data_IF_753274321866
#
_entry.id   IF_753274321866
#
_cell.length_a   1.000
_cell.length_b   1.000
_cell.length_c   1.000
_cell.angle_alpha   90.00
_cell.angle_beta   90.00
_cell.angle_gamma   90.00
#
_symmetry.space_group_name_H-M   'P 1'
#
loop_
_entity.id
_entity.type
_entity.pdbx_description
1 polymer ?
#
# COMPACT_ATOMS: atom_id res chain seq x y z
N UNK A 1 25.19 -0.97 1.64
CA UNK A 1 25.17 -0.70 2.57
C UNK A 1 24.72 -1.97 3.50
N UNK A 2 25.38 -2.25 4.64
CA UNK A 2 25.21 -3.24 5.40
C UNK A 2 23.54 -3.25 6.71
N UNK A 3 22.55 -4.00 6.17
CA UNK A 3 21.33 -3.78 6.52
C UNK A 3 21.27 -3.87 8.21
N UNK A 4 20.62 -3.00 8.64
CA UNK A 4 20.45 -2.98 10.37
C UNK A 4 19.60 -3.80 10.49
N UNK A 5 19.98 -4.25 11.76
CA UNK A 5 19.24 -5.54 12.78
C UNK A 5 17.61 -4.70 12.44
N UNK A 6 17.02 -3.73 12.97
CA UNK A 6 15.89 -3.89 12.73
C UNK A 6 15.17 -4.02 10.84
N UNK A 7 16.10 -3.28 10.41
CA UNK A 7 15.43 -3.96 8.66
C UNK A 7 15.19 -5.61 8.27
N UNK A 8 16.35 -5.99 9.22
CA UNK A 8 16.01 -7.59 8.51
C UNK A 8 15.15 -8.22 9.73
N UNK A 9 15.19 -7.85 10.43
CA UNK A 9 13.28 -8.35 11.28
C UNK A 9 12.55 -7.72 10.34
N UNK A 10 12.12 -6.69 10.25
CA UNK A 10 11.52 -6.30 9.06
C UNK A 10 10.86 -6.85 8.25
N UNK A 11 12.14 -7.23 6.73
CA UNK A 11 12.07 -8.41 5.90
C UNK A 11 11.98 -9.35 6.01
N UNK A 12 11.79 -10.14 7.39
CA UNK A 12 11.70 -11.50 7.99
C UNK A 12 9.94 -11.41 8.03
N UNK A 13 9.55 -10.39 8.78
CA UNK A 13 8.59 -10.07 9.31
C UNK A 13 7.37 -9.52 8.23
N UNK A 14 7.69 -9.36 7.52
CA UNK A 14 6.67 -8.95 5.82
C UNK A 14 6.73 -10.24 5.13
N UNK A 15 8.08 -11.24 5.37
CA UNK A 15 7.49 -12.92 4.23
C UNK A 15 6.80 -13.67 5.28
N UNK A 16 7.07 -13.55 6.63
CA UNK A 16 6.04 -14.56 7.48
C UNK A 16 4.61 -13.80 7.49
N UNK A 17 4.15 -12.68 7.58
CA UNK A 17 2.89 -11.97 7.85
C UNK A 17 2.32 -12.10 6.07
N UNK A 18 2.73 -12.08 5.17
CA UNK A 18 2.44 -12.00 3.47
C UNK A 18 2.02 -13.16 3.14
N UNK A 19 3.07 -14.34 4.14
CA UNK A 19 2.31 -15.88 4.20
C UNK A 19 1.53 -16.41 4.87
N UNK A 20 1.39 -15.95 6.27
CA UNK A 20 0.39 -16.45 7.16
C UNK A 20 -0.94 -15.38 7.60
N UNK A 21 -0.71 -14.25 7.40
CA UNK A 21 -1.48 -12.95 7.65
C UNK A 21 -1.16 -12.82 8.98
N UNK A 22 -1.89 -11.82 10.02
CA UNK A 22 -1.61 -11.51 11.29
C UNK A 22 -1.48 -12.43 11.81
N UNK A 23 -3.21 -13.31 12.10
CA UNK A 23 -2.91 -14.46 13.45
C UNK A 23 -2.27 -15.13 13.33
N UNK A 24 -2.11 -16.01 11.82
CA UNK A 24 -1.12 -17.24 11.87
C UNK A 24 -0.10 -16.97 11.83
N UNK A 25 1.33 -15.34 11.82
CA UNK A 25 2.41 -15.20 11.99
C UNK A 25 2.95 -15.34 13.55
N UNK A 26 4.11 -16.11 13.66
CA UNK A 26 4.77 -15.72 14.99
C UNK A 26 6.00 -15.03 15.08
N UNK A 27 6.22 -14.41 16.25
CA UNK A 27 7.59 -13.44 16.25
C UNK A 27 8.75 -14.47 16.41
N UNK A 28 8.32 -15.92 17.28
CA UNK A 28 9.64 -16.60 16.93
C UNK A 28 9.57 -17.49 15.66
N UNK A 29 9.04 -17.36 14.62
CA UNK A 29 9.45 -17.60 13.34
C UNK A 29 9.92 -16.47 12.45
N UNK A 30 9.64 -15.21 12.91
CA UNK A 30 10.16 -14.10 12.45
C UNK A 30 11.60 -14.25 13.00
N UNK A 31 11.80 -13.83 14.69
CA UNK A 31 13.38 -13.69 14.56
C UNK A 31 14.33 -15.40 13.88
N UNK A 32 13.59 -16.39 13.51
CA UNK A 32 14.32 -17.59 13.32
C UNK A 32 14.43 -16.96 11.92
N UNK A 33 13.81 -16.83 10.93
CA UNK A 33 13.80 -15.99 9.75
C UNK A 33 15.24 -14.83 9.68
N UNK A 34 15.19 -13.94 10.46
CA UNK A 34 15.91 -12.71 10.28
C UNK A 34 17.44 -13.57 10.88
N UNK A 35 17.60 -15.01 11.89
CA UNK A 35 18.98 -15.37 12.19
C UNK A 35 18.95 -14.65 13.22
N UNK A 36 17.64 -13.82 14.22
CA UNK A 36 17.88 -12.92 15.51
C UNK A 36 17.79 -13.90 16.47
N UNK A 37 17.89 -13.60 17.90
CA UNK A 37 16.95 -14.03 18.97
C UNK A 37 15.89 -13.46 19.24
N UNK A 38 14.47 -13.86 20.01
CA UNK A 38 13.23 -13.51 20.20
C UNK A 38 13.74 -12.49 20.92
N UNK A 39 14.41 -12.16 22.18
CA UNK A 39 14.48 -11.23 23.12
C UNK A 39 15.09 -9.84 22.15
N UNK A 40 16.15 -10.48 20.86
CA UNK A 40 16.22 -9.08 20.11
C UNK A 40 14.68 -8.43 19.48
N UNK A 41 14.05 -9.35 18.65
CA UNK A 41 12.88 -9.03 18.32
C UNK A 41 11.88 -8.08 19.24
N UNK A 42 11.97 -8.57 20.47
CA UNK A 42 11.17 -7.38 21.54
C UNK A 42 11.68 -6.23 21.68
N UNK A 43 13.04 -6.79 21.43
CA UNK A 43 13.90 -5.26 22.04
C UNK A 43 13.32 -4.44 20.94
N UNK A 44 13.63 -4.35 19.84
CA UNK A 44 13.06 -3.42 18.57
C UNK A 44 12.14 -3.06 18.32
N UNK A 45 10.71 -4.28 18.41
CA UNK A 45 9.56 -3.81 17.82
C UNK A 45 8.65 -4.25 19.61
N UNK A 46 9.00 -4.44 20.42
CA UNK A 46 8.19 -4.51 22.17
C UNK A 46 6.98 -5.74 21.27
N UNK A 47 5.86 -5.60 20.82
CA UNK A 47 5.08 -6.29 20.37
C UNK A 47 4.63 -6.84 18.71
N UNK A 48 3.93 -8.03 18.65
CA UNK A 48 3.71 -8.25 17.19
C UNK A 48 3.00 -7.36 16.08
N UNK A 49 2.14 -6.93 16.93
CA UNK A 49 1.39 -5.68 16.51
C UNK A 49 1.93 -4.65 16.01
N UNK A 50 3.19 -3.99 17.02
CA UNK A 50 4.15 -3.08 16.34
C UNK A 50 4.86 -3.44 14.97
N UNK A 51 5.23 -4.66 15.21
CA UNK A 51 6.07 -5.12 13.91
C UNK A 51 4.99 -5.38 12.33
N UNK A 52 3.94 -5.77 13.47
CA UNK A 52 2.70 -5.78 11.49
C UNK A 52 2.43 -4.29 11.32
N UNK A 53 2.60 -3.23 12.16
CA UNK A 53 2.00 -1.85 11.68
C UNK A 53 3.28 -1.29 10.82
N UNK A 54 4.18 -1.56 11.15
CA UNK A 54 5.65 -1.15 10.36
C UNK A 54 5.82 -2.05 8.89
N UNK A 55 5.51 -2.94 8.86
CA UNK A 55 5.46 -3.41 7.48
C UNK A 55 4.20 -3.29 6.67
N UNK A 56 3.04 -3.42 7.56
CA UNK A 56 1.55 -3.06 7.24
C UNK A 56 1.92 -1.32 6.32
N UNK A 57 2.31 -0.86 7.18
CA UNK A 57 2.11 0.88 6.21
C UNK A 57 3.37 0.77 5.46
N UNK A 58 4.80 0.50 5.66
CA UNK A 58 5.43 0.62 4.19
C UNK A 58 4.92 -0.18 3.03
N UNK A 59 4.03 -1.23 3.33
CA UNK A 59 3.68 -2.02 1.74
C UNK A 59 2.47 -1.22 1.75
N UNK A 60 0.99 -0.42 1.76
CA UNK A 60 0.20 0.41 1.90
C UNK A 60 0.92 1.76 1.20
N UNK A 61 1.78 2.31 1.83
CA UNK A 61 2.38 3.41 1.14
C UNK A 61 3.17 3.05 -0.24
N UNK A 62 3.84 1.67 0.03
CA UNK A 62 4.39 1.79 -1.65
C UNK A 62 3.36 1.34 -2.67
N UNK A 63 2.62 0.94 -2.29
CA UNK A 63 1.53 0.73 -3.21
C UNK A 63 0.82 2.14 -3.65
N UNK A 64 0.46 3.15 -2.54
CA UNK A 64 0.11 4.72 -2.67
C UNK A 64 1.12 5.24 -3.90
N UNK A 65 2.17 4.81 -3.33
CA UNK A 65 3.07 5.60 -4.28
C UNK A 65 3.42 5.12 -5.46
N UNK A 66 3.22 4.00 -6.00
CA UNK A 66 3.19 3.39 -7.39
C UNK A 66 1.83 4.35 -8.51
N UNK A 67 0.96 4.09 -7.71
CA UNK A 67 -0.31 5.21 -8.14
C UNK A 67 0.04 6.74 -8.07
N UNK A 68 0.85 7.53 -7.15
CA UNK A 68 0.37 8.83 -7.35
C UNK A 68 1.42 9.14 -8.43
N UNK A 69 2.42 8.31 -8.74
CA UNK A 69 3.38 8.92 -9.69
C UNK A 69 2.94 8.92 -11.25
N UNK A 70 1.86 7.96 -11.20
CA UNK A 70 1.10 8.07 -12.77
C UNK A 70 0.81 9.51 -13.21
N UNK A 71 -0.12 10.12 -12.06
CA UNK A 71 -0.84 11.45 -12.47
C UNK A 71 0.07 12.67 -12.75
N UNK A 72 1.51 12.49 -12.69
CA UNK A 72 2.63 13.54 -12.78
C UNK A 72 2.68 13.59 -14.52
N UNK A 73 2.73 12.21 -15.17
CA UNK A 73 2.82 12.08 -16.60
C UNK A 73 1.58 13.15 -17.26
N UNK A 74 2.12 14.17 -17.61
CA UNK A 74 1.39 15.19 -19.34
C UNK A 74 1.32 14.28 -19.99
N UNK A 75 0.10 13.64 -20.13
CA UNK A 75 -0.65 12.68 -20.87
C UNK A 75 -1.93 13.00 -21.35
N UNK A 76 -2.65 12.64 -22.73
CA UNK A 76 -4.51 12.68 -22.28
C UNK A 76 -4.69 12.28 -21.35
N UNK A 77 -6.20 11.97 -21.09
CA UNK A 77 -6.81 11.39 -19.95
C UNK A 77 -6.78 9.94 -20.41
N UNK A 78 -7.31 9.60 -21.37
CA UNK A 78 -7.31 7.92 -21.41
C UNK A 78 -6.06 7.11 -22.03
N UNK A 79 -5.02 7.79 -22.23
CA UNK A 79 -3.59 6.97 -21.72
C UNK A 79 -3.16 7.08 -20.55
N UNK A 80 -3.54 8.11 -19.79
CA UNK A 80 -3.42 8.41 -18.07
C UNK A 80 -3.96 7.04 -17.86
N UNK A 81 -5.53 7.04 -17.63
CA UNK A 81 -6.26 5.70 -17.50
C UNK A 81 -5.92 4.33 -17.72
N UNK A 82 -5.42 4.31 -19.03
CA UNK A 82 -4.45 3.05 -19.36
C UNK A 82 -3.56 2.70 -19.04
N UNK A 83 -2.48 3.61 -18.22
CA UNK A 83 -1.27 3.39 -17.99
C UNK A 83 -1.38 3.06 -16.38
N UNK A 84 -2.48 3.69 -16.04
CA UNK A 84 -2.85 3.18 -14.67
C UNK A 84 -3.37 2.13 -14.43
N UNK A 85 -4.48 1.67 -15.16
CA UNK A 85 -4.81 0.19 -15.22
C UNK A 85 -3.74 -0.83 -15.50
N UNK A 86 -2.93 -0.37 -16.17
CA UNK A 86 -1.50 -1.33 -17.00
C UNK A 86 -0.57 -1.72 -15.71
N UNK A 87 -0.37 -0.31 -15.38
CA UNK A 87 0.40 -0.31 -13.93
C UNK A 87 0.08 -1.33 -12.65
N UNK A 88 -1.36 -0.92 -12.88
CA UNK A 88 -2.41 -1.59 -11.47
C UNK A 88 -2.25 -3.51 -11.84
N UNK A 89 -2.88 -3.74 -12.88
CA UNK A 89 -2.32 -5.47 -13.11
C UNK A 89 -1.36 -5.90 -13.06
N UNK A 90 0.27 -5.08 -13.25
CA UNK A 90 1.53 -5.15 -13.09
C UNK A 90 1.84 -5.45 -11.63
N UNK A 91 1.57 -4.46 -10.94
CA UNK A 91 2.28 -4.58 -9.60
C UNK A 91 1.17 -6.30 -9.13
N UNK A 92 -0.41 -6.00 -9.32
CA UNK A 92 -1.08 -6.74 -8.38
C UNK A 92 -0.54 -8.17 -9.46
N UNK A 93 0.09 -8.55 -10.35
CA UNK A 93 0.62 -9.73 -10.83
C UNK A 93 1.80 -10.04 -9.76
N UNK A 94 2.82 -9.22 -9.89
CA UNK A 94 4.27 -9.30 -9.58
C UNK A 94 4.39 -9.57 -7.62
N UNK A 95 2.67 -9.26 -7.06
CA UNK A 95 2.24 -9.21 -5.75
C UNK A 95 1.11 -9.85 -4.90
N UNK A 96 0.75 -11.24 -6.04
CA UNK A 96 -0.37 -11.86 -5.35
C UNK A 96 -0.84 -11.70 -4.01
N UNK A 97 0.25 -12.31 -3.26
CA UNK A 97 -0.08 -12.01 -1.97
C UNK A 97 -0.09 -11.36 -1.13
N UNK A 98 0.37 -10.10 -1.88
CA UNK A 98 -0.06 -8.55 -1.11
C UNK A 98 -1.31 -8.50 -1.37
N UNK A 99 -2.22 -8.55 -2.12
CA UNK A 99 -3.94 -8.36 -2.28
C UNK A 99 -4.38 -9.50 -1.44
N UNK A 100 -4.42 -10.54 -1.24
CA UNK A 100 -4.59 -11.08 -0.15
C UNK A 100 -4.63 -11.03 0.95
N UNK A 101 -3.40 -10.76 1.72
CA UNK A 101 -3.24 -9.94 2.68
C UNK A 101 -3.64 -8.48 2.90
N UNK A 102 -3.58 -7.45 2.11
CA UNK A 102 -4.23 -6.52 2.32
C UNK A 102 -5.99 -6.33 2.53
N UNK A 103 -6.62 -7.59 1.96
CA UNK A 103 -8.07 -7.69 1.83
C UNK A 103 -8.38 -8.50 3.02
N UNK A 104 -7.88 -9.35 3.55
CA UNK A 104 -7.82 -9.90 4.64
C UNK A 104 -7.49 -9.26 6.02
N UNK A 105 -6.48 -8.17 5.84
CA UNK A 105 -5.84 -7.78 7.04
C UNK A 105 -7.59 -6.68 7.15
N UNK A 106 -7.44 -5.90 5.98
CA UNK A 106 -8.11 -4.13 5.81
C UNK A 106 -9.46 -4.74 6.18
N UNK A 107 -10.40 -5.76 5.43
CA UNK A 107 -11.87 -6.23 5.74
C UNK A 107 -12.10 -6.30 7.08
N UNK A 108 -11.26 -7.27 7.87
CA UNK A 108 -11.17 -7.91 8.60
C UNK A 108 -10.76 -7.56 10.08
N UNK A 109 -10.20 -6.43 10.02
CA UNK A 109 -10.02 -5.41 11.22
C UNK A 109 -9.96 -4.12 11.19
N UNK A 110 -11.10 -3.40 12.00
CA UNK A 110 -11.41 -1.98 11.89
C UNK A 110 -10.04 -0.95 11.95
N UNK A 111 -9.15 -1.29 13.19
CA UNK A 111 -7.89 -0.74 13.05
C UNK A 111 -6.93 -0.67 11.68
N UNK A 112 -7.09 -1.68 11.43
CA UNK A 112 -5.67 -1.20 9.96
C UNK A 112 -6.82 -0.78 8.93
N UNK A 113 -8.65 -0.50 8.50
CA UNK A 113 -8.47 -0.25 8.02
C UNK A 113 -8.78 1.36 8.31
N UNK A 114 -8.54 1.98 9.94
CA UNK A 114 -8.20 3.63 9.92
C UNK A 114 -6.78 3.48 9.81
N UNK A 115 -5.75 2.66 9.98
CA UNK A 115 -4.31 3.14 9.25
C UNK A 115 -4.58 3.18 7.75
N UNK A 116 -5.43 2.21 7.08
CA UNK A 116 -5.19 2.66 5.73
C UNK A 116 -6.17 4.30 5.39
N UNK A 117 -6.67 4.57 6.30
CA UNK A 117 -7.85 5.50 5.75
C UNK A 117 -6.45 6.66 6.47
N UNK A 118 -6.02 7.01 7.05
CA UNK A 118 -5.50 7.97 7.78
C UNK A 118 -3.52 7.99 7.35
N UNK A 119 -3.16 7.00 6.72
CA UNK A 119 -2.07 7.12 6.03
C UNK A 119 -2.10 7.22 4.40
N UNK A 120 -3.20 6.68 3.81
CA UNK A 120 -3.42 6.92 2.11
C UNK A 120 -4.22 8.29 2.04
N UNK A 121 -5.27 8.63 2.53
CA UNK A 121 -5.71 9.89 1.94
C UNK A 121 -4.97 11.14 2.42
N UNK A 122 -4.35 11.51 3.55
CA UNK A 122 -2.80 12.66 3.46
C UNK A 122 -1.84 12.34 2.50
N UNK A 123 -1.70 11.01 2.27
CA UNK A 123 -0.58 10.91 0.89
C UNK A 123 -0.56 11.45 -0.37
N UNK A 124 -1.97 11.00 -0.70
CA UNK A 124 -2.86 11.44 -1.69
C UNK A 124 -3.24 12.99 -1.97
N UNK A 125 -2.90 13.56 -0.71
CA UNK A 125 -3.73 14.96 -0.92
C UNK A 125 -2.35 16.03 -0.79
N UNK A 126 -2.63 16.74 -2.17
CA UNK A 126 -2.89 17.98 -2.76
C UNK A 126 -2.40 18.05 -3.97
N UNK A 127 -1.54 17.44 -4.33
CA UNK A 127 -1.08 17.62 -6.10
C UNK A 127 -2.15 16.59 -6.62
N UNK A 128 -2.11 15.47 -6.48
CA UNK A 128 -2.62 14.26 -6.94
C UNK A 128 -4.05 14.72 -7.39
N UNK A 129 -5.14 14.86 -6.35
CA UNK A 129 -6.46 15.37 -6.56
C UNK A 129 -6.93 16.35 -7.67
N UNK A 130 -6.00 17.13 -7.51
CA UNK A 130 -6.16 18.63 -8.16
C UNK A 130 -5.00 18.64 -9.62
N UNK A 131 -4.78 17.62 -9.96
CA UNK A 131 -4.23 16.69 -11.38
C UNK A 131 -5.99 16.34 -11.71
N UNK A 132 -6.19 14.59 -10.54
CA UNK A 132 -7.23 14.39 -11.52
C UNK A 132 -8.60 14.97 -11.61
N UNK A 133 -8.98 16.27 -11.18
CA UNK A 133 -9.74 16.86 -11.17
C UNK A 133 -9.85 18.07 -12.73
N UNK A 134 -8.73 18.01 -12.51
CA UNK A 134 -8.12 19.21 -13.85
C UNK A 134 -8.47 18.08 -14.91
N UNK A 135 -8.03 16.64 -15.15
CA UNK A 135 -8.08 15.84 -16.20
C UNK A 135 -9.59 15.63 -16.23
N UNK A 136 -10.04 15.47 -15.36
CA UNK A 136 -11.89 15.17 -15.27
C UNK A 136 -12.72 16.14 -15.72
N UNK A 137 -12.62 17.25 -15.64
CA UNK A 137 -13.41 18.54 -15.65
C UNK A 137 -12.66 18.92 -17.44
N UNK A 138 -11.46 18.65 -17.72
CA UNK A 138 -11.51 18.53 -19.43
C UNK A 138 -12.18 17.83 -20.32
N UNK A 139 -12.43 16.59 -19.89
CA UNK A 139 -13.04 15.41 -20.32
C UNK A 139 -14.60 15.63 -20.43
N UNK A 140 -15.01 15.92 -19.64
CA UNK A 140 -16.46 16.06 -19.00
C UNK A 140 -16.69 17.51 -20.08
N UNK A 141 -15.65 19.07 -20.04
CA UNK A 141 -16.62 19.77 -20.56
C UNK A 141 -16.20 19.53 -22.30
N UNK A 142 -15.58 18.59 -23.09
CA UNK A 142 -16.13 17.93 -23.87
C UNK A 142 -17.06 17.10 -24.22
N UNK A 143 -17.47 16.55 -22.94
CA UNK A 143 -18.69 15.98 -23.41
C UNK A 143 -18.16 14.07 -23.26
N UNK A 144 -17.04 13.51 -23.29
CA UNK A 144 -16.60 12.61 -23.40
C UNK A 144 -16.57 11.41 -22.42
N UNK A 145 -16.66 11.99 -21.41
CA UNK A 145 -17.16 11.49 -19.71
C UNK A 145 -18.64 11.68 -19.39
N UNK A 146 -18.65 10.94 -18.33
CA UNK A 146 -20.21 11.26 -17.45
C UNK A 146 -19.54 12.43 -16.26
N UNK A 147 -20.32 13.23 -15.54
CA UNK A 147 -20.11 13.83 -14.39
C UNK A 147 -19.71 13.26 -13.52
N UNK A 148 -18.45 13.23 -12.93
CA UNK A 148 -17.66 12.04 -11.62
C UNK A 148 -16.59 13.05 -10.97
N UNK A 149 -16.85 12.93 -9.43
CA UNK A 149 -15.71 13.36 -8.64
C UNK A 149 -14.41 12.63 -8.23
N UNK A 150 -13.67 13.18 -8.16
CA UNK A 150 -12.18 12.62 -8.68
C UNK A 150 -12.09 11.32 -6.99
N UNK A 151 -12.77 11.91 -5.91
CA UNK A 151 -12.38 11.00 -5.32
C UNK A 151 -13.76 9.59 -5.68
N UNK A 152 -14.39 9.54 -5.90
CA UNK A 152 -15.47 8.63 -6.78
C UNK A 152 -14.51 7.82 -7.56
N UNK A 153 -13.97 8.19 -8.97
CA UNK A 153 -13.38 7.62 -10.09
C UNK A 153 -12.22 6.96 -9.18
N UNK A 154 -11.90 7.30 -8.20
CA UNK A 154 -10.41 6.41 -7.66
C UNK A 154 -10.81 5.59 -6.93
N UNK A 155 -11.95 5.42 -6.62
CA UNK A 155 -12.54 4.04 -5.62
C UNK A 155 -13.27 3.02 -6.18
N UNK A 156 -14.42 3.85 -7.12
CA UNK A 156 -15.31 2.96 -8.12
C UNK A 156 -14.53 2.09 -9.17
#
# INVERSE_FOLDING_TARGET
MEKNTKQIILEAAESEFLEKGYDGARTTQIAKRAGVTHAMVHYYFGTKRNIFNEVFFDKIYTLAKSFLNVFTQKKNFFDTVKNIVEMHFEFLAKHPNLLSFLYSEVVNDEKNRAILVDTLLPTIKENVLDNVNTLLETEIKKGTIHEIKAIDFAIR
#
